data_IF_610976392427
#
_entry.id   IF_610976392427
#
_cell.length_a   1.000
_cell.length_b   1.000
_cell.length_c   1.000
_cell.angle_alpha   90.00
_cell.angle_beta   90.00
_cell.angle_gamma   90.00
#
_symmetry.space_group_name_H-M   'P 1'
#
loop_
_entity.id
_entity.type
_entity.pdbx_description
1 polymer ?
#
# COMPACT_ATOMS: atom_id res chain seq x y z
N UNK A 1 -11.63 22.82 8.28
CA UNK A 1 -12.84 22.54 9.29
C UNK A 1 -12.23 21.64 10.79
N UNK A 2 -12.75 22.21 11.50
CA UNK A 2 -12.21 21.79 13.01
C UNK A 2 -13.89 20.79 13.15
N UNK A 3 -14.15 19.71 13.14
CA UNK A 3 -15.25 18.92 13.14
C UNK A 3 -15.20 18.42 14.66
N UNK A 4 -16.79 18.62 15.06
CA UNK A 4 -17.02 18.17 16.71
C UNK A 4 -16.49 16.24 16.83
N UNK A 5 -15.90 16.35 18.39
CA UNK A 5 -15.74 15.04 18.22
C UNK A 5 -16.44 13.75 18.02
N UNK A 6 -17.99 14.49 18.52
CA UNK A 6 -19.45 13.56 18.32
C UNK A 6 -19.53 12.99 16.32
N UNK A 7 -19.09 13.47 15.81
CA UNK A 7 -18.91 13.57 14.52
C UNK A 7 -18.25 12.12 13.87
N UNK A 8 -16.98 11.98 15.15
CA UNK A 8 -16.28 11.46 14.50
C UNK A 8 -16.44 9.73 15.30
N UNK A 9 -16.61 10.43 16.61
CA UNK A 9 -17.06 9.17 17.48
C UNK A 9 -18.50 9.10 18.15
N UNK A 10 -18.87 7.75 18.15
CA UNK A 10 -19.84 7.69 19.56
C UNK A 10 -20.11 8.49 19.85
N UNK A 11 -21.17 8.88 20.53
CA UNK A 11 -21.27 9.39 22.16
C UNK A 11 -21.00 8.30 23.17
N UNK A 12 -19.99 8.70 24.54
CA UNK A 12 -19.71 8.15 25.44
C UNK A 12 -18.56 7.81 25.48
N UNK A 13 -17.88 7.27 23.57
CA UNK A 13 -16.02 6.57 24.17
C UNK A 13 -15.26 8.13 25.02
N UNK A 14 -14.38 7.21 25.66
CA UNK A 14 -13.71 8.09 26.16
C UNK A 14 -12.36 7.68 25.20
N UNK A 15 -11.51 8.74 25.65
CA UNK A 15 -9.75 8.76 25.00
C UNK A 15 -9.46 7.89 24.60
N UNK A 16 -9.10 6.94 25.46
CA UNK A 16 -8.66 5.83 25.35
C UNK A 16 -9.27 4.76 24.96
N UNK A 17 -10.57 4.14 24.94
CA UNK A 17 -10.97 3.45 24.42
C UNK A 17 -10.81 3.61 22.65
N UNK A 18 -11.17 5.00 22.41
CA UNK A 18 -10.71 5.32 20.92
C UNK A 18 -9.54 5.26 20.69
N UNK A 19 -8.03 5.52 21.07
CA UNK A 19 -6.83 5.13 21.23
C UNK A 19 -6.51 3.70 21.23
N UNK A 20 -7.56 2.81 21.85
CA UNK A 20 -7.04 1.39 22.23
C UNK A 20 -7.73 0.79 21.02
N UNK A 21 -8.79 1.24 20.12
CA UNK A 21 -9.88 0.69 18.99
C UNK A 21 -8.89 1.23 17.45
N UNK A 22 -8.42 2.45 17.75
CA UNK A 22 -7.30 3.13 16.47
C UNK A 22 -6.43 2.01 16.82
N UNK A 23 -5.48 1.59 17.60
CA UNK A 23 -4.65 0.91 17.80
C UNK A 23 -4.77 -0.98 17.34
N UNK A 24 -5.87 -1.00 17.61
CA UNK A 24 -6.21 -2.40 17.10
C UNK A 24 -6.66 -2.38 15.62
N UNK A 25 -6.92 -1.44 15.37
CA UNK A 25 -7.72 -1.04 13.90
C UNK A 25 -6.18 -1.08 12.65
N UNK A 26 -5.31 -0.69 13.49
CA UNK A 26 -3.80 -0.33 12.96
C UNK A 26 -3.37 -2.17 12.90
N UNK A 27 -3.89 -2.46 13.68
CA UNK A 27 -3.07 -4.15 13.84
C UNK A 27 -4.04 -5.24 12.83
N UNK A 28 -4.75 -4.71 12.43
CA UNK A 28 -5.84 -5.39 11.62
C UNK A 28 -5.44 -5.16 10.34
N UNK A 29 -5.43 -3.75 9.90
CA UNK A 29 -4.89 -3.40 8.82
C UNK A 29 -3.36 -3.78 8.16
N UNK A 30 -2.41 -3.97 8.89
CA UNK A 30 -1.41 -4.59 8.61
C UNK A 30 -1.32 -5.94 8.57
N UNK A 31 -1.88 -6.53 9.06
CA UNK A 31 -2.38 -7.97 8.69
C UNK A 31 -3.10 -8.30 7.20
N UNK A 32 -3.89 -7.89 7.28
CA UNK A 32 -4.78 -7.58 5.91
C UNK A 32 -3.74 -7.27 5.07
N UNK A 33 -2.83 -5.96 5.00
CA UNK A 33 -1.79 -5.42 4.11
C UNK A 33 -0.99 -6.68 3.43
N UNK A 34 -0.52 -7.69 4.74
CA UNK A 34 0.29 -8.86 4.37
C UNK A 34 -0.40 -9.78 3.77
N UNK A 35 -1.05 -9.97 3.87
CA UNK A 35 -2.23 -10.85 3.14
C UNK A 35 -2.05 -10.46 1.77
N UNK A 36 -2.81 -9.22 1.22
CA UNK A 36 -3.41 -8.76 0.43
C UNK A 36 -1.59 -8.83 -0.52
N UNK A 37 -0.43 -8.54 -0.07
CA UNK A 37 0.97 -8.65 -0.77
C UNK A 37 1.19 -9.88 -0.94
N UNK A 38 0.88 -10.84 -0.23
CA UNK A 38 1.16 -11.77 -0.30
C UNK A 38 0.31 -13.05 -1.38
N UNK A 39 -0.98 -12.61 -1.39
CA UNK A 39 -1.53 -13.37 -2.39
C UNK A 39 -1.80 -12.38 -3.94
N UNK A 40 -1.48 -11.01 -3.67
CA UNK A 40 -0.63 -10.49 -5.18
C UNK A 40 0.52 -11.12 -5.75
N UNK A 41 1.46 -11.50 -4.75
CA UNK A 41 2.97 -11.76 -5.19
C UNK A 41 2.31 -13.74 -5.69
N UNK A 42 2.13 -13.97 -5.28
CA UNK A 42 1.62 -15.39 -5.59
C UNK A 42 0.60 -15.59 -6.96
N UNK A 43 -0.61 -14.58 -7.48
CA UNK A 43 -0.87 -14.43 -8.67
C UNK A 43 0.14 -13.64 -9.70
N UNK A 44 0.92 -12.85 -9.24
CA UNK A 44 1.65 -12.58 -10.02
C UNK A 44 3.28 -13.00 -9.80
N UNK A 45 3.15 -14.64 -10.57
CA UNK A 45 4.55 -14.66 -10.16
C UNK A 45 5.73 -14.57 -11.38
N UNK A 46 5.89 -13.75 -12.40
CA UNK A 46 6.54 -12.93 -13.60
C UNK A 46 7.28 -12.04 -12.59
N UNK A 47 6.71 -11.01 -11.49
CA UNK A 47 6.91 -10.22 -11.20
C UNK A 47 8.81 -10.93 -10.32
N UNK A 48 8.02 -11.78 -9.15
CA UNK A 48 9.27 -12.62 -8.38
C UNK A 48 10.54 -12.72 -9.29
N UNK A 49 10.23 -13.71 -10.64
CA UNK A 49 11.26 -13.99 -11.53
C UNK A 49 11.72 -13.10 -12.00
N UNK A 50 11.07 -11.97 -12.31
CA UNK A 50 12.33 -10.81 -12.67
C UNK A 50 13.27 -10.31 -11.69
N UNK A 51 12.68 -10.68 -10.38
CA UNK A 51 13.25 -10.56 -9.46
C UNK A 51 14.60 -10.97 -8.75
N UNK A 52 14.53 -12.41 -9.13
CA UNK A 52 15.65 -13.37 -9.20
C UNK A 52 16.71 -13.33 -9.89
N UNK A 53 16.72 -12.33 -11.29
CA UNK A 53 17.46 -12.80 -12.14
C UNK A 53 18.27 -11.22 -11.79
N UNK A 54 18.12 -10.39 -10.92
CA UNK A 54 18.14 -8.80 -10.97
C UNK A 54 19.53 -8.72 -10.49
N UNK A 55 20.47 -8.66 -11.19
CA UNK A 55 22.00 -8.15 -10.51
C UNK A 55 22.43 -7.22 -11.59
N UNK A 56 21.45 -5.58 -11.65
CA UNK A 56 22.25 -4.35 -12.21
C UNK A 56 21.51 -4.71 -13.59
N UNK A 57 21.35 -5.76 -14.44
CA UNK A 57 20.72 -5.46 -16.14
C UNK A 57 18.74 -5.71 -16.24
N UNK A 58 18.53 -5.09 -17.25
CA UNK A 58 17.06 -5.68 -17.65
C UNK A 58 16.59 -6.41 -17.34
N UNK A 59 15.65 -7.44 -16.49
CA UNK A 59 15.49 -8.77 -16.47
C UNK A 59 14.78 -9.15 -18.38
N UNK A 60 15.25 -10.53 -18.79
CA UNK A 60 15.17 -10.92 -20.18
C UNK A 60 14.01 -12.12 -19.68
N UNK A 61 12.80 -11.39 -19.53
CA UNK A 61 11.74 -12.18 -19.28
C UNK A 61 11.39 -13.44 -20.31
N UNK A 62 12.09 -13.66 -21.67
CA UNK A 62 12.01 -14.83 -21.97
C UNK A 62 13.12 -15.61 -22.01
N UNK A 63 13.93 -15.41 -21.22
CA UNK A 63 15.00 -16.38 -20.27
C UNK A 63 14.48 -17.02 -19.36
N UNK A 64 13.92 -16.55 -18.41
CA UNK A 64 13.28 -17.38 -17.67
C UNK A 64 12.83 -19.04 -17.27
N UNK A 65 13.59 -19.57 -16.66
CA UNK A 65 13.39 -20.94 -16.70
C UNK A 65 12.17 -21.68 -15.89
N UNK A 66 11.66 -22.54 -15.98
CA UNK A 66 9.96 -23.22 -15.36
C UNK A 66 10.99 -23.87 -14.04
N UNK A 67 12.69 -23.66 -13.77
CA UNK A 67 13.04 -24.13 -12.69
C UNK A 67 13.20 -22.97 -11.77
N UNK A 68 13.59 -21.83 -12.60
CA UNK A 68 13.23 -20.24 -11.93
C UNK A 68 11.91 -20.01 -10.89
N UNK A 69 11.23 -19.72 -11.75
CA UNK A 69 9.61 -19.59 -11.63
C UNK A 69 9.24 -20.67 -10.38
N UNK A 70 9.62 -21.66 -10.18
CA UNK A 70 9.34 -22.82 -9.27
C UNK A 70 10.16 -22.07 -7.99
N UNK A 71 11.60 -21.58 -8.13
CA UNK A 71 12.53 -21.57 -6.82
C UNK A 71 11.25 -19.89 -6.31
N UNK A 72 10.73 -19.21 -6.62
CA UNK A 72 10.62 -18.10 -6.91
C UNK A 72 9.08 -18.41 -5.80
N UNK A 73 8.25 -19.13 -6.70
CA UNK A 73 7.08 -19.56 -5.83
C UNK A 73 7.28 -20.26 -4.76
N UNK A 74 8.70 -21.12 -4.59
CA UNK A 74 8.82 -21.64 -3.26
C UNK A 74 8.74 -20.68 -2.09
N UNK A 75 9.39 -19.20 -2.28
CA UNK A 75 10.49 -18.51 -1.61
C UNK A 75 8.86 -17.44 -1.27
N UNK A 76 7.53 -17.28 -1.98
CA UNK A 76 6.27 -16.85 -1.53
C UNK A 76 6.03 -17.84 -0.58
N UNK A 77 5.30 -18.81 -1.02
CA UNK A 77 4.55 -19.91 -0.33
C UNK A 77 5.67 -20.50 0.85
N UNK A 78 6.73 -20.29 1.23
CA UNK A 78 7.23 -20.48 2.34
C UNK A 78 7.33 -19.05 3.21
N UNK A 79 6.80 -17.87 2.80
CA UNK A 79 6.39 -16.52 3.96
C UNK A 79 5.64 -16.95 4.59
N UNK A 80 5.92 -16.90 5.96
CA UNK A 80 4.88 -17.09 7.18
C UNK A 80 4.22 -15.66 7.44
N UNK A 81 3.19 -14.84 7.11
CA UNK A 81 2.34 -13.73 7.41
C UNK A 81 2.54 -13.59 8.48
N UNK A 82 2.89 -14.11 9.65
CA UNK A 82 2.79 -14.16 10.89
C UNK A 82 4.07 -14.17 12.33
N UNK A 83 5.01 -13.90 10.84
CA UNK A 83 6.18 -13.54 10.85
C UNK A 83 6.79 -12.06 10.23
N UNK A 84 5.84 -11.40 9.80
CA UNK A 84 5.73 -10.11 9.04
C UNK A 84 4.88 -9.09 10.18
N UNK A 85 6.16 -7.66 10.21
CA UNK A 85 5.34 -6.90 11.27
C UNK A 85 5.78 -5.43 10.78
N UNK A 86 4.86 -4.73 10.63
CA UNK A 86 5.05 -3.34 10.40
C UNK A 86 5.28 -2.28 12.07
N UNK A 87 7.18 -2.16 12.25
CA UNK A 87 7.11 -0.74 12.96
C UNK A 87 6.49 0.61 12.72
N UNK A 88 5.14 0.65 13.03
CA UNK A 88 4.91 1.97 12.82
C UNK A 88 5.04 2.96 13.93
N UNK A 89 5.20 3.89 14.59
CA UNK A 89 5.11 4.91 15.47
C UNK A 89 3.72 5.89 15.50
N UNK A 90 3.03 5.64 16.75
CA UNK A 90 1.93 6.78 17.29
C UNK A 90 1.41 6.53 16.01
N UNK A 91 0.78 5.88 15.07
CA UNK A 91 -0.12 6.30 13.90
C UNK A 91 -1.49 5.30 14.15
N UNK A 92 -2.98 5.70 14.30
CA UNK A 92 -3.77 4.54 14.44
C UNK A 92 -5.00 4.61 13.14
N UNK A 93 -5.59 3.60 13.12
CA UNK A 93 -6.57 3.85 12.11
C UNK A 93 -6.31 2.46 10.92
N UNK A 94 -7.06 2.28 9.85
CA UNK A 94 -6.81 1.22 9.05
C UNK A 94 -6.53 2.22 7.62
N UNK A 95 -6.23 2.96 7.54
CA UNK A 95 -6.20 3.74 6.24
C UNK A 95 -4.79 3.81 5.95
N UNK A 96 -3.37 3.22 6.36
CA UNK A 96 -2.31 2.63 5.85
C UNK A 96 -1.88 1.32 4.94
N UNK A 97 -3.24 0.67 4.70
CA UNK A 97 -3.49 -0.56 4.15
C UNK A 97 -2.69 -0.48 3.36
N UNK A 98 -2.66 0.19 1.87
CA UNK A 98 -2.61 0.44 0.71
C UNK A 98 -0.92 0.19 0.37
N UNK A 99 -0.56 1.57 1.25
CA UNK A 99 0.95 1.72 1.42
C UNK A 99 1.96 0.38 2.21
N UNK A 100 1.28 -0.09 2.83
CA UNK A 100 1.64 -1.12 3.58
C UNK A 100 1.92 -2.45 2.97
N UNK A 101 1.04 -2.56 1.87
CA UNK A 101 0.96 -3.43 1.14
C UNK A 101 1.55 -3.48 -0.52
N UNK A 102 1.98 -2.06 -1.36
CA UNK A 102 2.98 -1.74 -1.52
C UNK A 102 4.39 -2.06 -1.75
N UNK A 103 4.44 -1.21 -0.21
CA UNK A 103 5.73 -1.54 0.52
C UNK A 103 6.60 -2.85 0.67
N UNK A 104 5.69 -3.20 1.03
CA UNK A 104 5.97 -5.10 1.30
C UNK A 104 6.00 -6.08 0.18
N UNK A 105 5.15 -5.83 -1.13
CA UNK A 105 5.67 -6.00 -2.66
C UNK A 105 7.16 -5.74 -2.90
N UNK A 106 7.59 -4.45 -2.65
CA UNK A 106 8.61 -3.51 -3.17
C UNK A 106 9.72 -4.93 -1.95
N UNK A 107 9.52 -4.76 -1.38
CA UNK A 107 10.62 -5.73 -0.33
C UNK A 107 10.82 -6.91 -1.06
N UNK A 108 9.67 -7.52 -0.76
CA UNK A 108 9.95 -8.72 -1.40
C UNK A 108 10.25 -9.36 -2.91
N UNK A 109 9.91 -8.52 -3.54
CA UNK A 109 9.98 -8.44 -5.17
C UNK A 109 11.88 -7.87 -5.27
N UNK A 110 12.59 -7.14 -4.43
CA UNK A 110 13.21 -6.36 -4.64
C UNK A 110 13.36 -5.75 -5.79
N UNK A 111 12.42 -5.31 -6.64
CA UNK A 111 12.33 -4.39 -7.75
C UNK A 111 12.10 -3.14 -7.26
N UNK A 112 12.69 -2.04 -7.63
CA UNK A 112 12.57 -0.66 -7.16
C UNK A 112 11.71 -0.17 -8.38
N UNK A 113 10.22 -0.42 -7.69
CA UNK A 113 9.25 0.25 -7.71
C UNK A 113 9.21 1.91 -7.83
N UNK A 114 9.70 2.05 -6.51
CA UNK A 114 9.42 3.63 -6.56
C UNK A 114 10.54 4.46 -7.34
N UNK A 115 11.85 3.80 -7.65
CA UNK A 115 12.85 4.83 -8.57
C UNK A 115 13.19 5.91 -8.07
N UNK A 116 13.26 6.02 -6.74
CA UNK A 116 13.74 7.35 -6.21
C UNK A 116 12.79 8.16 -6.16
N UNK A 117 11.21 7.95 -6.29
CA UNK A 117 10.09 8.97 -6.26
C UNK A 117 9.72 8.97 -5.30
N UNK A 118 9.23 10.00 -4.70
CA UNK A 118 8.53 10.24 -3.36
C UNK A 118 6.85 9.95 -3.17
N UNK A 119 6.53 8.83 -3.44
CA UNK A 119 5.22 8.28 -3.32
C UNK A 119 4.57 7.94 -1.86
N UNK A 120 3.44 8.67 -1.96
CA UNK A 120 2.77 8.39 -0.63
C UNK A 120 1.13 7.99 -0.94
N UNK A 121 0.57 7.30 0.06
CA UNK A 121 -0.78 6.95 -0.62
C UNK A 121 -1.93 7.07 0.59
N UNK A 122 -3.02 6.37 0.52
CA UNK A 122 -4.02 6.21 1.70
C UNK A 122 -4.81 5.30 1.21
N UNK A 123 -5.53 4.17 2.07
CA UNK A 123 -6.37 3.64 1.95
C UNK A 123 -6.70 2.07 2.56
N UNK A 124 -7.80 1.99 3.01
CA UNK A 124 -7.81 0.56 3.61
C UNK A 124 -7.85 -0.71 2.66
N UNK A 125 -7.45 -1.89 3.24
CA UNK A 125 -7.38 -2.78 2.30
C UNK A 125 -7.95 -4.12 2.86
N UNK A 126 -8.41 -4.85 2.00
CA UNK A 126 -9.44 -6.22 2.45
C UNK A 126 -7.89 -7.09 2.35
N UNK A 127 -8.01 -8.70 2.40
CA UNK A 127 -7.12 -10.02 2.23
C UNK A 127 -6.62 -10.13 0.75
N UNK A 128 -7.86 -9.03 0.09
CA UNK A 128 -7.90 -9.84 -1.65
C UNK A 128 -7.10 -8.81 -2.37
N UNK A 129 -6.43 -7.22 -1.23
CA UNK A 129 -5.99 -6.34 -1.92
C UNK A 129 -7.14 -5.56 -2.89
N UNK A 130 -8.64 -5.90 -2.45
CA UNK A 130 -9.17 -4.29 -2.38
C UNK A 130 -9.14 -2.81 -1.63
N UNK A 131 -9.20 -1.53 -2.19
CA UNK A 131 -8.77 -0.56 -1.74
C UNK A 131 -9.62 -0.28 -1.60
N UNK A 132 -10.45 -0.08 0.34
CA UNK A 132 -11.69 1.09 0.39
C UNK A 132 -11.44 2.17 1.16
N UNK A 133 -12.29 3.25 1.02
CA UNK A 133 -12.26 4.89 1.20
C UNK A 133 -12.13 4.84 2.65
N UNK A 134 -11.74 6.25 2.94
CA UNK A 134 -10.80 6.23 4.19
C UNK A 134 -11.26 7.86 4.07
N UNK A 135 -11.30 8.98 5.32
CA UNK A 135 -11.78 10.06 6.03
C UNK A 135 -10.59 10.81 5.97
N UNK A 136 -10.77 12.15 5.20
CA UNK A 136 -9.89 13.39 5.35
C UNK A 136 -9.22 13.14 4.69
N UNK A 137 -9.35 12.95 3.10
CA UNK A 137 -8.21 12.45 1.79
C UNK A 137 -7.93 13.74 1.16
N UNK A 138 -8.50 14.64 1.33
CA UNK A 138 -7.80 15.90 0.89
C UNK A 138 -6.78 16.75 2.13
N UNK A 139 -6.75 16.83 3.42
CA UNK A 139 -5.43 16.76 3.97
C UNK A 139 -4.60 15.82 4.42
N UNK A 140 -5.44 14.57 3.48
CA UNK A 140 -3.81 13.80 3.73
C UNK A 140 -3.07 13.67 2.26
N UNK A 141 -3.26 14.61 1.21
CA UNK A 141 -2.87 15.17 -0.03
C UNK A 141 -2.08 16.09 0.03
N UNK A 142 -2.70 16.82 0.60
CA UNK A 142 -1.66 18.33 1.50
C UNK A 142 -0.54 18.18 2.12
N UNK A 143 -1.09 17.20 3.22
CA UNK A 143 0.08 16.78 3.95
C UNK A 143 1.01 16.05 3.41
N UNK A 144 0.66 15.35 2.19
CA UNK A 144 1.59 14.30 1.24
C UNK A 144 2.50 15.34 0.39
N UNK A 145 1.87 16.26 -0.12
CA UNK A 145 2.72 17.45 -0.40
C UNK A 145 3.63 17.71 0.44
N UNK A 146 3.33 18.85 1.33
CA UNK A 146 4.27 19.03 2.34
C UNK A 146 5.58 18.36 2.33
N UNK A 147 5.78 17.08 2.38
CA UNK A 147 6.70 16.49 2.47
C UNK A 147 7.45 16.18 1.10
N UNK A 148 7.28 16.53 -0.02
CA UNK A 148 7.64 16.23 -0.97
C UNK A 148 7.11 14.98 -1.55
N UNK A 149 5.71 14.64 -1.52
CA UNK A 149 5.62 13.20 -2.47
C UNK A 149 5.28 14.23 -3.78
N UNK A 150 5.04 13.74 -4.87
CA UNK A 150 5.43 14.10 -6.07
C UNK A 150 3.94 12.65 -6.97
N UNK A 151 3.56 11.55 -6.74
CA UNK A 151 2.56 11.06 -6.53
C UNK A 151 1.75 10.42 -5.03
N UNK A 152 0.19 10.74 -5.52
CA UNK A 152 -0.21 10.26 -4.44
C UNK A 152 -1.62 9.03 -4.82
N UNK A 153 -1.68 7.99 -4.41
CA UNK A 153 -2.46 7.03 -4.41
C UNK A 153 -3.99 7.29 -3.56
N UNK A 154 -5.14 7.38 -4.08
CA UNK A 154 -6.17 7.38 -3.20
C UNK A 154 -7.28 6.12 -3.11
N UNK A 155 -8.23 6.27 -2.78
CA UNK A 155 -9.04 4.87 -3.49
C UNK A 155 -10.28 5.62 -3.87
N UNK A 156 -10.80 4.76 -4.91
CA UNK A 156 -11.69 5.14 -5.96
C UNK A 156 -12.62 5.45 -5.25
N UNK A 157 -13.27 4.96 -4.10
CA UNK A 157 -14.12 5.78 -3.27
C UNK A 157 -14.72 6.92 -2.65
N UNK A 158 -13.26 7.46 -2.68
CA UNK A 158 -12.70 8.93 -2.73
C UNK A 158 -12.82 10.07 -3.61
N UNK A 159 -13.32 9.25 -4.78
CA UNK A 159 -12.76 10.42 -6.57
C UNK A 159 -13.45 11.62 -6.11
N UNK A 160 -15.21 10.85 -5.74
CA UNK A 160 -15.42 12.27 -5.60
C UNK A 160 -15.37 13.40 -4.05
N UNK A 161 -14.85 13.34 -3.56
CA UNK A 161 -14.11 13.87 -1.98
C UNK A 161 -12.88 14.85 -2.66
N UNK A 162 -12.31 14.29 -3.84
CA UNK A 162 -10.97 15.03 -4.05
C UNK A 162 -11.28 16.38 -4.71
N UNK A 163 -10.71 17.08 -4.08
CA UNK A 163 -10.85 18.45 -4.46
C UNK A 163 -9.56 19.38 -4.07
N UNK A 164 -9.37 20.77 -5.09
CA UNK A 164 -7.99 21.20 -4.71
C UNK A 164 -6.65 20.51 -4.67
N UNK A 165 -6.40 19.48 -5.90
CA UNK A 165 -5.08 18.84 -5.63
C UNK A 165 -4.21 20.24 -5.65
N UNK A 166 -3.34 20.37 -4.78
CA UNK A 166 -1.90 20.62 -5.17
C UNK A 166 -1.00 20.63 -6.40
N UNK A 167 -0.40 21.49 -7.04
CA UNK A 167 0.33 21.53 -7.92
C UNK A 167 1.92 20.78 -7.52
N UNK A 168 2.04 19.97 -8.68
CA UNK A 168 2.67 19.23 -8.58
C UNK A 168 3.17 17.53 -7.62
N UNK A 169 1.84 17.53 -7.57
CA UNK A 169 1.37 16.26 -6.88
C UNK A 169 0.68 15.51 -7.79
N UNK A 170 0.63 14.43 -8.22
CA UNK A 170 -0.54 13.69 -9.02
C UNK A 170 -0.86 12.64 -8.16
N UNK A 171 -2.45 12.65 -8.19
CA UNK A 171 -3.63 11.97 -7.33
C UNK A 171 -3.81 10.66 -8.39
N UNK A 172 -3.71 9.76 -7.73
CA UNK A 172 -3.69 8.42 -8.74
C UNK A 172 -4.98 7.50 -8.04
N UNK A 173 -6.22 7.48 -8.54
CA UNK A 173 -7.59 6.64 -7.75
C UNK A 173 -7.41 5.25 -7.98
N UNK A 174 -7.12 4.32 -7.09
CA UNK A 174 -7.23 2.75 -7.42
C UNK A 174 -8.42 2.38 -6.70
N UNK A 175 -8.75 1.12 -7.37
CA UNK A 175 -9.49 -0.02 -6.60
C UNK A 175 -8.63 -1.16 -6.14
N UNK A 176 -7.96 -1.55 -6.27
CA UNK A 176 -6.74 -2.58 -5.67
C UNK A 176 -5.13 -2.10 -5.84
N UNK A 177 -4.36 -3.01 -4.91
CA UNK A 177 -3.35 -2.74 -4.92
C UNK A 177 -2.36 -3.65 -6.02
N UNK A 178 -2.97 -3.88 -7.18
CA UNK A 178 -2.52 -4.11 -8.14
C UNK A 178 -2.77 -3.77 -8.97
N UNK A 179 -3.93 -2.20 -9.28
CA UNK A 179 -3.47 -1.27 -10.13
C UNK A 179 -2.51 -0.42 -9.36
N UNK A 180 -2.40 -0.07 -8.38
CA UNK A 180 -0.95 0.98 -7.69
C UNK A 180 -0.02 0.40 -8.10
N UNK A 181 0.53 -0.66 -8.01
CA UNK A 181 1.56 -1.84 -8.94
C UNK A 181 1.72 -1.46 -9.72
N UNK A 182 0.93 -1.81 -10.81
CA UNK A 182 0.76 -2.00 -12.35
C UNK A 182 0.84 -0.11 -13.13
N UNK A 183 0.12 0.57 -12.18
CA UNK A 183 0.64 2.46 -12.20
C UNK A 183 2.27 2.45 -11.95
N UNK A 184 3.21 1.93 -10.70
CA UNK A 184 4.22 2.27 -10.96
C UNK A 184 5.33 1.53 -11.48
N UNK A 185 4.95 0.49 -12.35
CA UNK A 185 5.68 -0.50 -12.98
C UNK A 185 5.56 0.43 -14.75
N UNK A 186 4.41 0.69 -14.83
CA UNK A 186 4.12 1.46 -16.46
C UNK A 186 4.80 2.97 -16.19
N UNK A 187 5.20 3.52 -15.24
CA UNK A 187 5.76 4.85 -14.80
C UNK A 187 7.02 4.63 -14.87
N UNK A 188 7.49 3.55 -14.76
CA UNK A 188 9.08 3.61 -14.60
C UNK A 188 9.45 3.81 -15.75
N UNK A 189 11.03 4.84 -15.47
CA UNK A 189 11.96 5.41 -16.20
C UNK A 189 13.13 4.39 -16.94
#
# INVERSE_FOLDING_TARGET
>A
AVYPKSAVYPPGTSTEEENKQAKADMVGSQDKAITAAINYLQSHSEILASSASWKGKEPDLEGLSAADLKKVNTRVDALDPKKISFKVDATGGPSGGLVFSIGLIELLTEVDLMQGRHIAGTGTIDSRGVVGPIGGINEKILSAKKVGATVFFAPVGNAEEIANVPEGIKVITVATVAQAVSYLERTRK
#
